data_IF_718994466652
#
_entry.id   IF_718994466652
#
_cell.length_a   1.000
_cell.length_b   1.000
_cell.length_c   1.000
_cell.angle_alpha   90.00
_cell.angle_beta   90.00
_cell.angle_gamma   90.00
#
_symmetry.space_group_name_H-M   'P 1'
#
loop_
_entity.id
_entity.type
_entity.pdbx_description
1 polymer ?
#
# COMPACT_ATOMS: atom_id res chain seq x y z
N UNK A 1 -40.41 -10.42 9.47
CA UNK A 1 -40.17 -10.17 7.89
C UNK A 1 -39.31 -9.83 7.43
N UNK A 2 -38.00 -10.12 7.78
CA UNK A 2 -36.77 -9.03 7.59
C UNK A 2 -35.96 -9.68 6.67
N UNK A 3 -35.82 -10.46 5.21
CA UNK A 3 -35.22 -11.08 4.76
C UNK A 3 -34.41 -10.68 3.21
N UNK A 4 -35.02 -8.92 3.02
CA UNK A 4 -34.61 -8.69 1.79
C UNK A 4 -33.52 -7.31 2.11
N UNK A 5 -33.02 -7.13 2.82
CA UNK A 5 -31.97 -6.27 3.01
C UNK A 5 -30.59 -7.34 3.57
N UNK A 6 -30.37 -8.46 3.72
CA UNK A 6 -29.19 -9.09 4.11
C UNK A 6 -28.92 -9.70 2.84
N UNK A 7 -29.86 -10.49 1.83
CA UNK A 7 -29.66 -10.47 0.14
C UNK A 7 -29.09 -9.25 -0.16
N UNK A 8 -29.36 -8.08 -0.35
CA UNK A 8 -28.80 -6.87 -0.91
C UNK A 8 -27.47 -6.65 -0.58
N UNK A 9 -27.08 -6.78 0.78
CA UNK A 9 -25.88 -6.64 1.15
C UNK A 9 -24.81 -7.70 0.91
N UNK A 10 -25.30 -8.79 1.05
CA UNK A 10 -24.40 -9.50 0.60
C UNK A 10 -23.68 -9.51 -1.08
N UNK A 11 -24.87 -9.40 -1.64
CA UNK A 11 -24.46 -8.79 -3.35
C UNK A 11 -23.24 -8.10 -3.33
N UNK A 12 -23.54 -6.62 -2.83
CA UNK A 12 -22.90 -5.49 -2.75
C UNK A 12 -21.34 -5.87 -1.97
N UNK A 13 -21.51 -6.98 -1.18
CA UNK A 13 -20.23 -7.60 -0.81
C UNK A 13 -19.70 -8.14 -1.94
N UNK A 14 -20.18 -9.14 -2.61
CA UNK A 14 -19.92 -9.72 -3.67
C UNK A 14 -19.12 -8.76 -4.80
N UNK A 15 -19.76 -7.80 -5.34
CA UNK A 15 -19.72 -6.97 -6.41
C UNK A 15 -18.50 -5.83 -5.88
N UNK A 16 -18.30 -5.27 -4.85
CA UNK A 16 -16.77 -4.82 -4.45
C UNK A 16 -15.92 -5.43 -4.17
N UNK A 17 -15.77 -6.67 -3.41
CA UNK A 17 -14.47 -7.79 -3.44
C UNK A 17 -14.46 -8.12 -4.85
N UNK A 18 -15.09 -8.42 -5.86
CA UNK A 18 -14.60 -8.94 -7.58
C UNK A 18 -14.26 -7.36 -7.44
N UNK A 19 -14.95 -7.18 -7.94
CA UNK A 19 -14.20 -5.14 -8.49
C UNK A 19 -12.84 -4.80 -7.90
N UNK A 20 -13.04 -4.54 -6.56
CA UNK A 20 -11.81 -5.18 -6.04
C UNK A 20 -10.50 -5.47 -6.50
N UNK A 21 -11.11 -6.92 -6.30
CA UNK A 21 -9.53 -8.16 -6.56
C UNK A 21 -9.66 -7.66 -8.24
N UNK A 22 -10.03 -7.41 -9.18
CA UNK A 22 -9.73 -7.23 -10.47
C UNK A 22 -8.96 -6.18 -10.94
N UNK A 23 -9.44 -4.40 -10.06
CA UNK A 23 -8.45 -3.55 -10.13
C UNK A 23 -7.12 -3.82 -8.96
N UNK A 24 -7.25 -4.80 -8.71
CA UNK A 24 -5.71 -4.89 -7.40
C UNK A 24 -5.15 -5.77 -8.48
N UNK A 25 -5.64 -6.65 -9.47
CA UNK A 25 -4.27 -7.69 -10.45
C UNK A 25 -3.19 -7.25 -11.03
N UNK A 26 -3.12 -5.90 -11.57
CA UNK A 26 -1.92 -5.36 -11.99
C UNK A 26 -1.06 -5.55 -11.12
N UNK A 27 -1.55 -4.75 -10.01
CA UNK A 27 -0.44 -4.06 -8.84
C UNK A 27 -0.24 -5.41 -8.35
N UNK A 28 -0.52 -6.63 -8.09
CA UNK A 28 -0.10 -7.61 -7.60
C UNK A 28 0.74 -8.86 -8.65
N UNK A 29 0.34 -8.54 -10.07
CA UNK A 29 1.07 -8.63 -10.84
C UNK A 29 2.95 -7.98 -11.22
N UNK A 30 3.25 -6.67 -10.81
CA UNK A 30 4.04 -6.06 -10.88
C UNK A 30 4.85 -6.55 -9.82
N UNK A 31 4.07 -6.27 -8.32
CA UNK A 31 4.79 -7.17 -6.95
C UNK A 31 4.91 -8.37 -7.08
N UNK A 32 4.82 -9.16 -7.90
CA UNK A 32 5.52 -10.71 -8.38
C UNK A 32 6.25 -10.99 -8.98
N UNK A 33 6.62 -9.63 -9.61
CA UNK A 33 7.57 -9.80 -11.03
C UNK A 33 9.01 -9.77 -9.65
N UNK A 34 8.80 -8.81 -9.30
CA UNK A 34 9.96 -8.37 -8.36
C UNK A 34 10.62 -9.57 -7.59
N UNK A 35 9.50 -9.90 -7.00
CA UNK A 35 10.24 -11.56 -6.08
C UNK A 35 10.78 -12.74 -7.05
N UNK A 36 10.60 -12.62 -8.43
CA UNK A 36 11.26 -13.86 -9.54
C UNK A 36 12.18 -13.20 -9.79
N UNK A 37 12.76 -12.00 -9.84
CA UNK A 37 13.81 -11.46 -10.24
C UNK A 37 14.65 -10.66 -8.56
N UNK A 38 15.45 -11.79 -8.31
CA UNK A 38 15.92 -11.78 -6.80
C UNK A 38 16.38 -10.36 -6.42
N UNK A 39 15.46 -10.13 -5.02
CA UNK A 39 15.76 -8.55 -4.99
C UNK A 39 17.24 -7.95 -4.35
N UNK A 40 18.38 -8.59 -4.46
CA UNK A 40 19.40 -8.62 -3.83
C UNK A 40 20.03 -8.46 -5.19
N UNK A 41 19.77 -9.22 -6.67
CA UNK A 41 20.04 -8.52 -7.72
C UNK A 41 19.20 -7.69 -8.80
N UNK A 42 18.06 -7.62 -8.52
CA UNK A 42 17.71 -6.99 -9.18
C UNK A 42 17.95 -5.05 -8.62
N UNK A 43 17.43 -5.13 -7.13
CA UNK A 43 17.79 -3.37 -6.63
C UNK A 43 19.03 -3.14 -6.30
N UNK A 44 19.78 -3.79 -6.64
CA UNK A 44 21.63 -3.81 -6.93
C UNK A 44 22.18 -3.62 -8.34
N UNK A 45 21.16 -3.50 -9.46
CA UNK A 45 21.23 -3.75 -11.09
C UNK A 45 21.63 -2.24 -10.96
N UNK A 46 21.10 -0.76 -10.28
CA UNK A 46 21.42 0.15 -10.90
C UNK A 46 21.71 1.14 -9.70
N UNK A 47 22.66 0.28 -8.91
CA UNK A 47 23.46 1.35 -8.10
C UNK A 47 25.06 0.95 -8.55
N UNK A 48 25.65 2.23 -8.91
CA UNK A 48 26.96 2.93 -9.26
C UNK A 48 27.84 3.11 -7.91
N UNK A 49 28.60 1.59 -7.78
CA UNK A 49 29.75 1.95 -6.99
C UNK A 49 29.42 2.27 -5.42
N UNK A 50 30.34 1.92 -4.59
CA UNK A 50 29.93 1.74 -2.92
C UNK A 50 30.05 3.15 -2.36
N UNK A 51 29.82 3.83 -2.86
CA UNK A 51 29.58 5.44 -2.25
C UNK A 51 28.45 6.63 -2.61
N UNK A 52 27.53 5.85 -2.77
CA UNK A 52 26.03 6.54 -3.26
C UNK A 52 25.54 7.42 -2.06
N UNK A 53 24.63 8.30 -1.97
CA UNK A 53 24.29 9.20 -1.16
C UNK A 53 23.15 9.15 -0.93
N UNK A 54 22.10 9.16 0.22
CA UNK A 54 20.95 8.53 -0.04
C UNK A 54 20.15 8.77 -1.00
N UNK A 55 20.32 10.38 -1.93
CA UNK A 55 19.83 11.06 -2.73
C UNK A 55 20.05 10.24 -4.07
N UNK A 56 20.89 9.28 -4.43
CA UNK A 56 21.12 8.25 -5.44
C UNK A 56 20.04 7.41 -5.77
N UNK A 57 19.52 7.33 -5.04
CA UNK A 57 18.29 6.36 -5.04
C UNK A 57 17.28 6.74 -6.18
N UNK A 58 16.86 6.36 -7.18
CA UNK A 58 15.26 6.67 -7.51
C UNK A 58 14.36 5.39 -7.32
N UNK A 59 13.31 5.78 -7.24
CA UNK A 59 11.89 4.28 -7.30
C UNK A 59 12.42 3.30 -8.53
N UNK A 60 11.91 2.13 -8.13
CA UNK A 60 12.19 1.43 -8.92
C UNK A 60 10.73 1.00 -9.95
N UNK A 61 11.15 0.58 -11.70
CA UNK A 61 10.65 0.34 -12.04
C UNK A 61 8.83 0.18 -11.85
N UNK A 62 9.12 -1.10 -10.97
CA UNK A 62 7.51 -1.45 -10.76
C UNK A 62 7.04 -1.13 -9.73
N UNK A 63 8.17 -0.19 -8.96
CA UNK A 63 7.06 1.07 -7.76
C UNK A 63 6.30 1.67 -8.79
N UNK A 64 6.96 2.65 -9.71
CA UNK A 64 6.98 3.44 -10.36
C UNK A 64 5.41 3.25 -11.59
N UNK A 65 5.26 2.10 -12.45
CA UNK A 65 4.64 1.44 -12.29
C UNK A 65 3.01 1.29 -11.77
N UNK A 66 3.38 0.74 -10.79
CA UNK A 66 2.20 0.65 -9.76
C UNK A 66 1.67 2.18 -9.43
N UNK A 67 2.51 3.23 -9.48
CA UNK A 67 2.09 4.28 -8.89
C UNK A 67 1.72 4.98 -10.12
N UNK A 68 1.94 5.01 -11.30
CA UNK A 68 1.53 5.18 -12.47
C UNK A 68 -0.19 4.56 -12.95
N UNK A 69 -0.44 3.36 -12.34
CA UNK A 69 -1.62 2.44 -12.17
C UNK A 69 -2.53 3.35 -11.14
N UNK A 70 -1.74 3.76 -10.47
CA UNK A 70 -3.30 4.28 -8.98
C UNK A 70 -3.40 5.66 -9.68
N UNK A 71 -2.75 6.13 -10.17
CA UNK A 71 -3.03 7.48 -10.68
C UNK A 71 -4.24 7.69 -11.92
N UNK A 72 -4.34 6.45 -12.42
CA UNK A 72 -5.40 6.45 -13.55
C UNK A 72 -6.48 6.22 -13.06
N UNK A 73 -6.60 5.28 -11.97
CA UNK A 73 -7.55 4.76 -11.39
C UNK A 73 -8.62 5.65 -10.81
N UNK A 74 -8.78 6.44 -10.55
CA UNK A 74 -10.44 7.45 -10.57
C UNK A 74 -10.39 7.75 -11.77
N UNK A 75 -9.59 7.74 -12.92
CA UNK A 75 -10.30 8.29 -14.33
C UNK A 75 -10.86 7.20 -14.64
N UNK A 76 -10.58 5.85 -14.72
CA UNK A 76 -11.26 4.68 -14.77
C UNK A 76 -12.58 4.48 -14.11
N UNK A 77 -12.43 4.52 -12.33
CA UNK A 77 -13.65 4.50 -11.91
C UNK A 77 -14.70 5.66 -12.56
N UNK A 78 -14.24 6.39 -12.79
CA UNK A 78 -15.31 7.59 -13.00
C UNK A 78 -16.34 7.21 -14.20
N UNK A 79 -16.62 6.36 -15.25
CA UNK A 79 -17.77 6.05 -15.67
C UNK A 79 -18.38 5.09 -15.12
N UNK A 80 -18.35 4.39 -13.96
CA UNK A 80 -19.30 3.57 -13.39
C UNK A 80 -19.59 4.46 -12.13
N UNK A 81 -19.42 6.07 -12.02
CA UNK A 81 -19.78 7.00 -11.26
C UNK A 81 -20.67 7.06 -11.82
N UNK A 82 -22.72 7.82 -10.75
CA UNK A 82 -23.32 7.95 -11.73
C UNK A 82 -22.71 9.56 -11.35
N UNK A 83 -23.41 10.15 -13.22
CA UNK A 83 -23.08 11.98 -13.33
C UNK A 83 -24.82 12.04 -12.72
N UNK A 84 -24.06 13.34 -11.73
CA UNK A 84 -25.35 14.14 -10.93
C UNK A 84 -26.02 14.73 -12.11
N UNK A 85 -26.96 13.93 -12.84
CA UNK A 85 -28.16 14.48 -14.42
C UNK A 85 -29.19 14.29 -13.58
N UNK A 86 -29.91 15.19 -12.95
CA UNK A 86 -31.44 15.50 -12.85
C UNK A 86 -32.53 14.51 -12.46
N UNK A 87 -32.74 14.62 -11.23
CA UNK A 87 -34.42 14.25 -11.15
C UNK A 87 -34.61 12.75 -9.95
N UNK A 88 -34.11 13.71 -8.71
CA UNK A 88 -35.20 13.00 -7.97
C UNK A 88 -35.32 11.31 -7.70
N UNK A 89 -34.48 10.87 -8.46
CA UNK A 89 -34.55 9.41 -7.48
C UNK A 89 -33.11 8.55 -7.02
N UNK A 90 -33.47 8.15 -5.33
CA UNK A 90 -32.61 8.19 -4.68
C UNK A 90 -32.02 6.49 -5.77
N UNK A 91 -30.62 6.53 -5.44
CA UNK A 91 -30.24 5.20 -6.08
C UNK A 91 -30.28 3.94 -5.49
N UNK A 92 -30.82 3.04 -5.83
CA UNK A 92 -30.79 1.69 -4.84
C UNK A 92 -29.54 1.53 -4.37
N UNK A 93 -28.38 2.07 -4.74
CA UNK A 93 -27.20 1.99 -3.91
C UNK A 93 -26.66 2.93 -3.10
N UNK A 94 -27.37 4.24 -3.34
CA UNK A 94 -27.25 5.45 -1.90
C UNK A 94 -27.52 5.13 -0.96
N UNK A 95 -28.06 4.29 -0.71
CA UNK A 95 -29.02 3.75 0.87
C UNK A 95 -27.57 2.28 1.19
N UNK A 96 -26.58 2.23 0.53
CA UNK A 96 -26.08 1.03 0.83
C UNK A 96 -24.45 1.29 1.20
N UNK A 97 -24.87 3.02 1.52
CA UNK A 97 -23.56 3.47 2.23
C UNK A 97 -22.74 2.99 3.49
N UNK A 98 -24.05 2.50 4.36
CA UNK A 98 -24.01 2.14 5.32
C UNK A 98 -23.98 0.41 5.67
N UNK A 99 -23.01 0.10 4.65
CA UNK A 99 -22.84 -1.21 4.18
C UNK A 99 -21.37 -1.48 3.76
N UNK A 100 -21.03 -0.10 3.41
CA UNK A 100 -19.46 0.06 3.47
C UNK A 100 -18.72 -0.60 4.33
N UNK A 101 -17.12 -1.04 4.41
CA UNK A 101 -16.55 -1.40 5.47
C UNK A 101 -16.30 -0.30 6.39
N UNK A 102 -16.19 0.40 7.41
CA UNK A 102 -16.38 1.71 7.46
C UNK A 102 -14.18 1.64 7.58
N UNK A 103 -14.18 3.03 7.10
CA UNK A 103 -12.82 3.58 7.03
C UNK A 103 -12.40 3.66 7.96
N UNK A 104 -11.40 3.04 8.22
CA UNK A 104 -10.91 3.22 9.64
C UNK A 104 -10.14 5.35 9.52
N UNK A 105 -10.26 6.11 10.53
CA UNK A 105 -10.23 7.22 10.98
C UNK A 105 -10.76 8.51 10.12
N UNK A 106 -12.26 8.30 9.41
CA UNK A 106 -13.07 9.36 8.75
C UNK A 106 -14.42 9.44 9.39
N UNK A 107 -14.99 10.76 9.93
CA UNK A 107 -16.43 10.64 10.39
C UNK A 107 -16.94 10.57 9.50
N UNK A 108 -17.77 9.28 9.34
CA UNK A 108 -19.36 9.47 8.73
C UNK A 108 -19.55 10.47 7.31
N UNK A 109 -18.36 9.80 6.07
CA UNK A 109 -18.20 10.40 4.90
C UNK A 109 -18.80 8.69 3.98
N UNK A 110 -20.13 8.94 3.60
CA UNK A 110 -20.81 8.61 2.80
C UNK A 110 -19.89 8.67 1.32
N UNK A 111 -19.17 7.56 1.71
CA UNK A 111 -17.73 7.58 0.89
C UNK A 111 -18.13 6.89 -0.87
N UNK A 112 -18.04 8.09 -2.10
CA UNK A 112 -18.38 7.12 -3.52
C UNK A 112 -17.59 5.83 -3.61
N UNK A 113 -18.38 4.98 -4.51
CA UNK A 113 -17.78 3.54 -4.88
C UNK A 113 -16.57 3.59 -5.34
N UNK A 114 -16.33 4.65 -6.11
CA UNK A 114 -14.79 5.30 -6.22
C UNK A 114 -13.59 5.34 -4.80
N UNK A 115 -14.41 6.27 -4.16
CA UNK A 115 -13.52 6.54 -3.12
C UNK A 115 -13.06 5.18 -2.01
N UNK A 116 -14.26 4.58 -2.05
CA UNK A 116 -14.63 3.07 -1.25
C UNK A 116 -13.52 2.03 -2.18
N UNK A 117 -13.43 1.67 -3.24
CA UNK A 117 -12.37 0.87 -3.96
C UNK A 117 -11.17 1.97 -4.10
N UNK A 118 -10.61 2.89 -4.54
CA UNK A 118 -9.42 3.72 -3.91
C UNK A 118 -8.91 3.51 -2.85
N UNK A 119 -9.38 3.73 -1.40
CA UNK A 119 -9.17 3.05 -0.38
C UNK A 119 -8.90 1.70 0.16
N UNK A 120 -9.75 0.79 -0.93
CA UNK A 120 -9.55 -0.57 -0.47
C UNK A 120 -8.01 -1.06 -1.25
N UNK A 121 -7.99 -1.04 -2.50
CA UNK A 121 -7.08 -0.82 -3.27
C UNK A 121 -5.58 -0.63 -2.77
N UNK A 122 -5.74 0.63 -2.02
CA UNK A 122 -4.75 1.34 -1.28
C UNK A 122 -4.57 0.24 0.38
N UNK A 123 -4.75 0.04 0.60
CA UNK A 123 -4.99 -1.05 1.73
C UNK A 123 -4.24 -2.20 1.38
N UNK A 124 -5.08 -2.58 0.29
CA UNK A 124 -4.67 -3.96 0.01
C UNK A 124 -3.01 -3.79 -0.75
N UNK A 125 -2.47 -2.79 -1.53
CA UNK A 125 -1.33 -2.63 -2.05
C UNK A 125 -0.35 -2.54 -0.67
N UNK A 126 -0.63 -1.42 0.30
CA UNK A 126 0.25 -1.33 1.39
C UNK A 126 0.41 -2.57 2.20
N UNK A 127 -0.40 -3.32 2.36
CA UNK A 127 -0.40 -4.80 3.36
C UNK A 127 0.09 -5.35 2.27
N UNK A 128 -0.22 -5.91 0.53
CA UNK A 128 1.14 -6.85 0.37
C UNK A 128 2.43 -6.22 0.39
N UNK A 129 2.46 -5.00 -0.14
CA UNK A 129 3.89 -4.40 0.02
C UNK A 129 4.45 -4.64 1.36
N UNK A 130 4.19 -4.36 2.32
CA UNK A 130 4.54 -4.92 3.90
C UNK A 130 5.41 -6.64 3.77
N UNK A 131 4.14 -7.33 3.36
CA UNK A 131 4.35 -8.41 3.50
C UNK A 131 5.15 -8.94 2.22
N UNK A 132 5.41 -8.42 1.16
CA UNK A 132 6.28 -8.81 0.57
C UNK A 132 8.00 -8.29 0.91
N UNK A 133 7.90 -6.96 1.70
CA UNK A 133 9.60 -6.80 2.66
C UNK A 133 9.65 -7.56 3.64
N UNK A 134 8.64 -7.77 4.32
CA UNK A 134 9.14 -8.91 5.29
C UNK A 134 9.30 -10.27 4.83
N UNK A 135 8.57 -10.60 3.53
CA UNK A 135 9.14 -12.24 3.23
C UNK A 135 10.52 -12.42 2.40
N UNK A 136 11.42 -10.77 2.19
CA UNK A 136 12.55 -11.03 1.63
C UNK A 136 13.75 -11.42 2.83
N UNK A 137 14.76 -12.17 1.73
CA UNK A 137 15.96 -12.79 2.78
C UNK A 137 16.88 -11.42 3.15
N UNK A 138 17.39 -11.96 4.02
CA UNK A 138 18.62 -11.01 4.49
C UNK A 138 18.97 -9.64 3.37
N UNK A 139 18.71 -8.63 3.66
CA UNK A 139 19.25 -7.56 2.89
C UNK A 139 20.51 -6.73 3.03
N UNK A 140 21.10 -6.14 2.68
CA UNK A 140 22.37 -5.50 2.19
C UNK A 140 21.74 -4.09 2.52
N UNK A 141 22.52 -2.88 3.26
CA UNK A 141 22.06 -1.60 3.29
C UNK A 141 21.77 -0.82 2.46
N UNK A 142 22.27 -0.97 0.99
CA UNK A 142 21.84 -0.16 -0.21
C UNK A 142 20.12 -1.11 -0.65
N UNK A 143 20.22 -2.47 -0.57
CA UNK A 143 18.84 -2.84 -0.53
C UNK A 143 17.57 -2.26 0.15
N UNK A 144 17.88 -1.97 1.66
CA UNK A 144 17.17 -1.55 2.80
C UNK A 144 16.73 0.33 2.43
N UNK A 145 17.69 0.62 1.61
CA UNK A 145 17.42 2.06 1.37
C UNK A 145 16.84 1.99 -0.14
N UNK A 146 17.09 1.34 -1.04
CA UNK A 146 16.08 1.66 -1.95
C UNK A 146 14.89 0.78 -2.14
N UNK A 147 14.38 -0.02 -0.95
CA UNK A 147 12.90 -0.41 -0.31
C UNK A 147 12.70 0.74 0.61
N UNK A 148 13.43 1.73 1.31
CA UNK A 148 12.59 2.50 1.50
C UNK A 148 12.62 4.21 0.31
N UNK A 149 13.14 4.37 -0.59
CA UNK A 149 13.23 5.36 -1.49
C UNK A 149 11.60 5.03 -2.37
N UNK A 150 11.48 3.14 -2.50
CA UNK A 150 10.46 2.73 -2.85
C UNK A 150 8.99 3.04 -2.41
N UNK A 151 8.99 2.90 -0.81
CA UNK A 151 7.72 2.91 -0.12
C UNK A 151 7.42 5.16 0.06
N UNK A 152 8.70 5.77 0.26
CA UNK A 152 8.05 7.35 -0.41
C UNK A 152 8.08 7.66 -1.31
N UNK A 153 8.42 7.16 -2.56
CA UNK A 153 7.41 7.28 -4.06
C UNK A 153 6.04 6.69 -3.46
N UNK A 154 5.50 5.70 -3.36
CA UNK A 154 4.08 5.32 -3.04
C UNK A 154 3.41 5.98 -1.98
N UNK A 155 4.09 6.53 -1.13
CA UNK A 155 3.53 7.88 -0.02
C UNK A 155 3.41 8.88 -0.92
N UNK A 156 3.71 9.25 -2.14
CA UNK A 156 3.79 10.77 -2.42
C UNK A 156 2.44 10.37 -3.80
N UNK A 157 2.65 9.27 -4.34
CA UNK A 157 1.93 8.78 -5.34
C UNK A 157 -0.03 8.86 -4.45
N UNK A 158 0.09 8.36 -3.29
CA UNK A 158 -1.28 8.02 -2.11
C UNK A 158 -1.74 9.63 -1.62
N UNK A 159 -0.66 10.76 -1.60
CA UNK A 159 -1.13 11.46 -1.30
C UNK A 159 -1.39 11.97 -2.36
N UNK A 160 -0.96 12.58 -3.31
CA UNK A 160 -1.48 13.29 -4.88
C UNK A 160 -3.16 12.75 -5.04
N UNK A 161 -3.40 11.60 -4.80
CA UNK A 161 -4.88 10.81 -4.43
C UNK A 161 -5.67 11.38 -3.23
N UNK A 162 -5.17 12.09 -2.56
CA UNK A 162 -5.98 12.39 -1.11
C UNK A 162 -5.78 11.42 -0.03
N UNK A 163 -4.83 9.99 -0.34
CA UNK A 163 -5.21 8.58 0.76
C UNK A 163 -3.47 9.14 0.94
N UNK A 164 -3.31 8.04 2.23
CA UNK A 164 -2.23 8.09 3.13
C UNK A 164 -1.56 6.69 3.14
N UNK A 165 -0.64 6.47 3.70
CA UNK A 165 0.50 4.92 3.46
C UNK A 165 -0.43 4.57 4.94
N UNK A 166 -0.20 2.85 4.70
CA UNK A 166 -0.66 2.25 6.29
C UNK A 166 0.61 2.87 7.43
N UNK A 167 0.37 2.55 8.94
CA UNK A 167 1.07 2.78 9.62
C UNK A 167 2.08 1.53 9.51
N UNK A 168 1.56 0.49 9.38
CA UNK A 168 2.64 -0.45 9.43
C UNK A 168 3.69 -0.03 7.89
N UNK A 169 3.72 0.39 7.21
CA UNK A 169 4.68 0.70 6.09
C UNK A 169 5.20 1.79 6.15
N UNK A 170 4.73 2.91 6.79
CA UNK A 170 5.35 3.91 7.37
C UNK A 170 6.87 3.24 8.26
N UNK A 171 5.98 2.92 9.13
CA UNK A 171 7.34 2.37 10.53
C UNK A 171 7.66 1.13 9.70
N UNK A 172 8.12 0.38 8.34
CA UNK A 172 8.31 -0.46 7.83
C UNK A 172 9.99 0.39 6.94
N UNK A 173 9.18 1.46 6.42
CA UNK A 173 10.24 2.17 5.85
C UNK A 173 11.46 3.16 6.70
N UNK A 174 10.74 3.41 8.07
CA UNK A 174 11.68 4.14 9.20
C UNK A 174 12.86 3.69 9.18
N UNK A 175 11.93 2.30 9.92
CA UNK A 175 12.92 1.03 10.10
C UNK A 175 14.06 0.48 9.19
N UNK A 176 13.65 0.42 7.98
CA UNK A 176 14.65 0.29 7.06
C UNK A 176 15.91 1.37 6.92
N UNK A 177 15.69 2.67 7.50
CA UNK A 177 16.45 3.55 7.07
C UNK A 177 17.68 4.06 8.65
N UNK A 178 17.20 3.17 9.39
CA UNK A 178 18.06 3.45 10.79
C UNK A 178 19.17 2.66 10.65
N UNK A 179 20.02 3.91 11.33
CA UNK A 179 21.45 3.16 11.65
C UNK A 179 21.47 1.95 12.37
N UNK A 180 22.51 1.13 12.09
CA UNK A 180 23.03 -0.21 12.63
C UNK A 180 22.87 0.14 14.47
N UNK A 181 23.15 1.00 14.67
CA UNK A 181 24.02 1.79 16.17
C UNK A 181 22.67 2.31 16.45
N UNK A 182 22.00 3.25 16.07
CA UNK A 182 20.75 3.27 16.09
C UNK A 182 19.45 3.20 16.35
N UNK A 183 19.89 1.64 16.03
CA UNK A 183 18.07 1.13 15.56
C UNK A 183 17.17 0.83 16.40
N UNK A 184 17.76 0.39 17.62
CA UNK A 184 17.11 0.23 19.39
C UNK A 184 16.35 1.49 19.41
N UNK A 185 17.29 2.81 19.78
CA UNK A 185 16.62 3.60 20.13
C UNK A 185 15.66 4.47 19.42
N UNK A 186 16.00 4.42 17.67
CA UNK A 186 15.21 5.00 16.41
C UNK A 186 13.98 4.23 15.94
N UNK A 187 13.96 3.19 16.84
CA UNK A 187 12.58 2.26 16.33
C UNK A 187 11.94 2.52 17.79
N UNK A 188 11.97 3.40 18.73
CA UNK A 188 10.84 4.05 19.56
C UNK A 188 9.78 4.32 18.86
N UNK A 189 8.46 3.60 19.46
CA UNK A 189 7.34 4.09 19.39
C UNK A 189 6.85 2.87 18.12
N UNK A 190 7.86 2.36 17.56
CA UNK A 190 7.35 1.35 16.07
C UNK A 190 6.69 0.20 16.68
N UNK A 191 5.92 -0.81 16.25
CA UNK A 191 6.02 -2.40 16.54
C UNK A 191 6.44 -2.96 16.41
N UNK A 192 6.33 -3.94 17.82
CA UNK A 192 7.26 -4.43 18.35
C UNK A 192 7.72 -5.71 17.28
N UNK A 193 6.72 -6.17 16.46
CA UNK A 193 7.26 -7.01 16.07
C UNK A 193 7.49 -6.57 14.22
N UNK A 194 7.26 -5.41 13.88
CA UNK A 194 7.91 -5.34 12.61
C UNK A 194 9.96 -4.78 13.45
N UNK A 195 9.56 -3.88 14.49
CA UNK A 195 11.18 -3.90 14.64
C UNK A 195 11.64 -5.25 15.02
N UNK A 196 11.52 -5.80 15.73
CA UNK A 196 12.21 -7.14 15.76
C UNK A 196 12.44 -8.26 14.07
N UNK A 197 11.29 -7.88 13.43
CA UNK A 197 11.04 -8.06 11.83
C UNK A 197 12.29 -7.73 10.68
N UNK A 198 12.00 -6.39 10.36
CA UNK A 198 13.13 -5.70 9.78
C UNK A 198 14.60 -5.71 10.47
N UNK A 199 15.00 -5.89 11.78
CA UNK A 199 16.09 -6.18 12.42
C UNK A 199 16.87 -7.68 11.58
N UNK A 200 15.80 -8.41 11.46
CA UNK A 200 16.21 -10.00 11.16
C UNK A 200 16.36 -9.87 9.58
N UNK A 201 15.67 -9.33 9.15
CA UNK A 201 15.90 -8.86 7.46
C UNK A 201 17.00 -8.17 7.54
N UNK A 202 17.61 -7.15 8.03
CA UNK A 202 19.11 -6.34 7.48
C UNK A 202 19.50 -6.52 8.34
N UNK A 203 19.54 -8.06 9.14
CA UNK A 203 21.02 -9.11 9.89
C UNK A 203 21.92 -7.98 11.03
N UNK A 204 20.86 -7.56 11.55
CA UNK A 204 21.66 -6.39 12.76
C UNK A 204 22.09 -6.87 14.02
N UNK A 205 23.29 -6.65 14.28
CA UNK A 205 23.61 -7.40 15.93
C UNK A 205 22.34 -7.24 16.91
N UNK A 206 22.15 -8.47 18.06
CA UNK A 206 21.52 -7.71 19.04
C UNK A 206 22.49 -6.94 20.01
N UNK A 207 22.09 -5.85 20.08
CA UNK A 207 23.21 -4.88 20.90
C UNK A 207 22.24 -5.43 22.37
N UNK A 208 23.05 -6.23 22.91
CA UNK A 208 23.54 -6.26 24.64
C UNK A 208 24.52 -5.73 25.04
N UNK A 209 23.98 -4.50 25.55
CA UNK A 209 24.48 -3.81 26.93
C UNK A 209 24.54 -5.18 28.19
#
# INVERSE_FOLDING_TARGET
>A
MNQPITSAQNLWGEVYNTTLGAIYTPIEAHLKQVSKSSPSDGVVRRSAGPDVPDFGFAPQEYITQIGQYLMTLPQHLEPFLPREQTTGGTLPWSGCSDLLPAIDGGEGVVGDLAEALLSGVTRATCKQFSEFILGLPVLGSDAARQLATDIDYLGNVLEELGLTLSEPLRQIALLLRLPAEEYLTGSTGCAPRLVAAVRQLRNLPSTSS
#
